data_IF_092894502604
#
_entry.id   IF_092894502604
#
_cell.length_a   1.000
_cell.length_b   1.000
_cell.length_c   1.000
_cell.angle_alpha   90.00
_cell.angle_beta   90.00
_cell.angle_gamma   90.00
#
_symmetry.space_group_name_H-M   'P 1'
#
loop_
_entity.id
_entity.type
_entity.pdbx_description
1 polymer ?
#
# COMPACT_ATOMS: atom_id res chain seq x y z
N UNK A 1 -2.78 33.06 -62.98
CA UNK A 1 -1.39 32.11 -63.09
C UNK A 1 -1.06 32.25 -61.65
N UNK A 2 -1.04 33.05 -60.90
CA UNK A 2 -0.33 33.70 -59.90
C UNK A 2 -1.09 32.83 -58.36
N UNK A 3 -2.52 32.57 -58.24
CA UNK A 3 -3.40 32.71 -57.01
C UNK A 3 -2.76 30.73 -57.02
N UNK A 4 -2.48 29.92 -57.69
CA UNK A 4 -2.35 28.40 -58.09
C UNK A 4 -1.43 27.87 -57.00
N UNK A 5 0.14 29.08 -56.99
CA UNK A 5 0.96 28.69 -56.09
C UNK A 5 0.81 28.94 -54.55
N UNK A 6 -0.15 29.74 -54.49
CA UNK A 6 -0.80 30.39 -53.06
C UNK A 6 -1.52 29.63 -52.38
N UNK A 7 -2.13 28.77 -53.40
CA UNK A 7 -3.26 27.90 -52.49
C UNK A 7 -2.34 26.37 -52.33
N UNK A 8 -1.09 25.85 -52.90
CA UNK A 8 -0.34 24.92 -52.72
C UNK A 8 0.56 25.63 -51.57
N UNK A 9 0.60 26.82 -51.14
CA UNK A 9 1.86 27.04 -50.17
C UNK A 9 0.65 26.84 -48.75
N UNK A 10 -0.81 27.55 -48.75
CA UNK A 10 -1.39 27.34 -47.31
C UNK A 10 -1.97 25.89 -47.47
N UNK A 11 -2.03 24.85 -48.27
CA UNK A 11 -2.24 23.57 -48.14
C UNK A 11 -1.29 23.00 -47.40
N UNK A 12 0.14 23.12 -47.49
CA UNK A 12 1.39 22.39 -47.19
C UNK A 12 0.89 23.29 -45.95
N UNK A 13 1.10 24.47 -45.64
CA UNK A 13 1.18 24.96 -44.20
C UNK A 13 0.09 24.33 -43.27
N UNK A 14 -1.13 24.00 -43.93
CA UNK A 14 -2.17 23.36 -43.31
C UNK A 14 -1.88 21.87 -43.33
N UNK A 15 -1.02 20.91 -43.97
CA UNK A 15 -0.90 20.02 -43.56
C UNK A 15 0.29 19.81 -42.54
N UNK A 16 0.76 20.60 -42.41
CA UNK A 16 2.16 21.01 -41.05
C UNK A 16 1.53 21.11 -39.91
N UNK A 17 0.58 22.04 -40.00
CA UNK A 17 -0.14 21.90 -38.31
C UNK A 17 -0.57 20.89 -38.03
N UNK A 18 -1.52 20.55 -39.30
CA UNK A 18 -2.29 19.21 -38.44
C UNK A 18 -1.12 18.12 -37.77
N UNK A 19 -0.36 17.80 -38.75
CA UNK A 19 0.61 16.70 -38.56
C UNK A 19 1.61 17.43 -36.83
N UNK A 20 1.67 18.44 -36.65
CA UNK A 20 2.82 19.32 -35.38
C UNK A 20 1.23 18.79 -34.51
N UNK A 21 0.20 19.04 -34.32
CA UNK A 21 -0.89 18.30 -33.20
C UNK A 21 -1.02 17.35 -33.20
N UNK A 22 -0.81 16.13 -34.23
CA UNK A 22 -0.95 14.76 -33.67
C UNK A 22 0.54 14.36 -32.99
N UNK A 23 1.47 15.06 -33.36
CA UNK A 23 2.69 14.67 -32.61
C UNK A 23 3.08 15.08 -31.42
N UNK A 24 1.99 15.88 -30.93
CA UNK A 24 1.75 16.63 -29.56
C UNK A 24 0.79 15.98 -28.83
N UNK A 25 -0.68 15.76 -29.59
CA UNK A 25 -1.14 14.63 -28.72
C UNK A 25 -1.15 13.15 -28.31
N UNK A 26 -0.21 12.51 -29.49
CA UNK A 26 0.46 11.41 -29.54
C UNK A 26 1.48 11.47 -27.87
N UNK A 27 2.21 12.12 -27.76
CA UNK A 27 3.21 12.65 -26.92
C UNK A 27 2.38 12.81 -25.43
N UNK A 28 1.50 13.42 -25.89
CA UNK A 28 0.86 13.43 -24.72
C UNK A 28 0.05 12.24 -24.31
N UNK A 29 -0.27 11.42 -25.13
CA UNK A 29 -1.32 10.10 -24.75
C UNK A 29 0.21 9.06 -24.16
N UNK A 30 1.14 9.36 -24.57
CA UNK A 30 2.55 8.56 -24.27
C UNK A 30 2.88 8.85 -22.85
N UNK A 31 3.27 10.22 -22.29
CA UNK A 31 3.31 10.83 -21.26
C UNK A 31 2.51 10.23 -20.20
N UNK A 32 1.33 9.57 -20.38
CA UNK A 32 -0.07 9.11 -19.43
C UNK A 32 -0.08 8.04 -19.04
N UNK A 33 0.24 7.11 -20.23
CA UNK A 33 0.27 5.96 -20.16
C UNK A 33 1.90 5.76 -19.16
N UNK A 34 2.67 6.41 -19.08
CA UNK A 34 3.68 5.79 -18.56
C UNK A 34 3.86 6.60 -17.31
N UNK A 35 2.88 7.52 -16.90
CA UNK A 35 2.31 7.67 -15.44
C UNK A 35 1.50 7.18 -14.98
N UNK A 36 0.24 6.23 -15.96
CA UNK A 36 -0.51 5.13 -15.21
C UNK A 36 0.73 4.09 -14.92
N UNK A 37 1.33 3.65 -15.70
CA UNK A 37 2.03 2.00 -15.47
C UNK A 37 3.15 2.73 -13.93
N UNK A 38 3.93 3.82 -13.97
CA UNK A 38 4.99 4.08 -12.38
C UNK A 38 3.90 4.19 -11.51
N UNK A 39 2.52 4.78 -11.23
CA UNK A 39 1.29 4.63 -10.58
C UNK A 39 1.42 3.46 -9.99
N UNK A 40 1.05 2.53 -10.73
CA UNK A 40 0.61 1.16 -11.19
C UNK A 40 1.72 0.20 -10.24
N UNK A 41 2.77 0.41 -10.56
CA UNK A 41 3.79 0.06 -10.26
C UNK A 41 4.36 0.36 -9.33
N UNK A 42 4.09 1.50 -8.09
CA UNK A 42 4.19 2.35 -7.19
C UNK A 42 3.39 1.14 -5.96
N UNK A 43 1.94 1.21 -6.47
CA UNK A 43 0.92 0.76 -5.56
C UNK A 43 1.57 -1.07 -5.10
N UNK A 44 1.68 -1.80 -6.45
CA UNK A 44 2.31 -3.09 -6.20
C UNK A 44 3.35 -3.22 -5.54
N UNK A 45 4.18 -2.32 -5.11
CA UNK A 45 5.19 -2.04 -4.76
C UNK A 45 5.25 -1.74 -3.10
N UNK A 46 4.02 -0.90 -2.98
CA UNK A 46 3.48 -1.27 -1.59
C UNK A 46 2.83 -1.77 -1.16
N UNK A 47 2.07 -2.66 -1.69
CA UNK A 47 1.30 -3.83 -1.34
C UNK A 47 2.45 -5.16 -1.04
N UNK A 48 3.43 -5.35 -1.84
CA UNK A 48 4.24 -6.22 -1.08
C UNK A 48 4.84 -6.02 0.34
N UNK A 49 5.79 -4.39 0.17
CA UNK A 49 6.19 -4.07 1.29
C UNK A 49 5.07 -4.49 2.86
N UNK A 50 3.47 -4.14 2.30
CA UNK A 50 2.42 -4.27 3.38
C UNK A 50 2.77 -5.61 4.05
N UNK A 51 2.22 -6.61 2.40
CA UNK A 51 2.12 -7.99 2.74
C UNK A 51 3.41 -8.53 3.65
N UNK A 52 5.04 -7.76 3.02
CA UNK A 52 6.23 -8.71 3.82
C UNK A 52 6.10 -8.13 5.09
N UNK A 53 5.81 -6.91 5.91
CA UNK A 53 5.22 -6.34 6.88
C UNK A 53 4.63 -7.59 7.79
N UNK A 54 3.54 -7.49 7.27
CA UNK A 54 2.58 -8.54 8.13
C UNK A 54 3.00 -9.96 8.20
N UNK A 55 3.32 -10.79 7.10
CA UNK A 55 4.08 -11.69 7.25
C UNK A 55 5.37 -12.12 8.32
N UNK A 56 6.28 -10.90 8.49
CA UNK A 56 6.79 -10.92 9.65
C UNK A 56 6.46 -10.36 11.11
N UNK A 57 4.96 -9.98 10.94
CA UNK A 57 4.46 -10.15 12.58
C UNK A 57 4.21 -11.61 12.44
N UNK A 58 3.46 -12.40 11.60
CA UNK A 58 3.00 -13.33 11.82
C UNK A 58 4.07 -14.40 12.33
N UNK A 59 5.13 -14.36 11.75
CA UNK A 59 6.31 -15.33 12.36
C UNK A 59 6.52 -15.06 13.55
N UNK A 60 6.76 -13.85 14.16
CA UNK A 60 7.73 -13.30 15.52
C UNK A 60 6.19 -12.91 16.09
N UNK A 61 5.80 -13.82 17.23
CA UNK A 61 5.04 -12.79 18.60
C UNK A 61 5.91 -11.99 19.70
N UNK A 62 6.80 -12.01 19.66
CA UNK A 62 7.92 -11.03 20.68
C UNK A 62 7.79 -9.94 19.68
N UNK A 63 7.49 -9.77 18.38
CA UNK A 63 7.86 -8.44 17.87
C UNK A 63 6.07 -7.91 18.31
N UNK A 64 6.11 -6.18 18.09
CA UNK A 64 5.14 -5.42 18.82
C UNK A 64 4.05 -5.08 17.30
N UNK A 65 3.09 -5.44 18.04
CA UNK A 65 1.57 -4.70 16.88
C UNK A 65 1.84 -3.39 17.29
N UNK A 66 1.60 -2.37 17.03
CA UNK A 66 1.39 -1.28 17.65
C UNK A 66 -0.04 -0.86 16.84
N UNK A 67 -0.66 -0.19 18.18
CA UNK A 67 -2.57 -0.10 18.26
C UNK A 67 -1.96 1.83 18.61
N UNK A 68 -2.91 2.32 18.08
CA UNK A 68 -2.70 3.88 17.49
C UNK A 68 -4.27 4.31 17.36
N UNK A 69 -4.25 5.76 17.73
CA UNK A 69 -5.42 6.49 17.27
C UNK A 69 -5.77 6.77 15.95
N UNK A 70 -4.51 6.63 15.40
CA UNK A 70 -4.17 7.34 13.51
C UNK A 70 -4.76 6.10 12.73
N UNK A 71 -4.48 4.75 13.40
CA UNK A 71 -5.04 3.71 12.30
C UNK A 71 -6.64 3.40 12.00
N UNK A 72 -6.89 3.50 10.96
CA UNK A 72 -8.51 3.13 9.92
C UNK A 72 -8.75 1.94 11.24
N UNK A 73 -10.39 1.82 11.16
CA UNK A 73 -10.87 0.45 11.44
C UNK A 73 -10.45 -0.90 10.98
N UNK A 74 -10.20 -0.97 9.71
CA UNK A 74 -9.61 -2.19 9.23
C UNK A 74 -8.06 -2.31 8.94
N UNK A 75 -7.43 -1.78 9.29
CA UNK A 75 -6.17 -1.67 10.52
C UNK A 75 -6.28 -2.08 11.58
N UNK A 76 -6.93 -1.47 12.00
CA UNK A 76 -6.94 -2.19 13.86
C UNK A 76 -7.96 -3.49 13.57
N UNK A 77 -8.68 -3.95 12.46
CA UNK A 77 -9.38 -5.27 12.71
C UNK A 77 -7.88 -6.03 12.19
N UNK A 78 -7.13 -5.81 11.31
CA UNK A 78 -6.30 -6.45 10.57
C UNK A 78 -4.78 -6.88 11.62
N UNK A 79 -4.67 -5.97 12.44
CA UNK A 79 -3.39 -6.18 13.67
C UNK A 79 -4.27 -6.72 14.90
N UNK A 80 -5.68 -6.70 15.25
CA UNK A 80 -6.32 -7.58 15.99
C UNK A 80 -6.30 -9.20 15.49
N UNK A 81 -7.06 -9.12 14.44
CA UNK A 81 -6.81 -10.78 13.78
C UNK A 81 -5.05 -11.45 14.17
N UNK A 82 -4.10 -11.05 13.49
CA UNK A 82 -3.19 -11.00 13.55
C UNK A 82 -2.24 -11.01 14.62
N UNK A 83 -2.92 -10.50 16.15
CA UNK A 83 -2.70 -10.53 17.39
C UNK A 83 -3.47 -11.67 18.13
N UNK A 84 -4.62 -12.13 17.11
CA UNK A 84 -5.37 -13.37 17.63
C UNK A 84 -5.10 -14.75 17.54
N UNK A 85 -4.47 -14.87 15.95
CA UNK A 85 -3.97 -15.93 15.46
C UNK A 85 -2.42 -15.87 16.15
N UNK A 86 -1.62 -15.30 16.24
CA UNK A 86 -0.08 -15.48 17.52
C UNK A 86 -0.57 -16.06 18.68
N UNK A 87 -1.50 -15.67 18.79
CA UNK A 87 -2.47 -16.08 20.73
C UNK A 87 -2.31 -17.44 20.57
N UNK A 88 -3.20 -18.40 19.05
CA UNK A 88 -3.71 -19.61 18.53
C UNK A 88 -2.54 -20.23 18.69
N UNK A 89 -1.48 -19.54 17.88
CA UNK A 89 -0.43 -20.42 16.83
C UNK A 89 0.96 -20.72 18.15
N UNK A 90 1.15 -19.24 19.03
CA UNK A 90 2.02 -19.39 19.58
C UNK A 90 2.21 -19.72 21.14
N UNK A 91 0.92 -19.66 21.43
CA UNK A 91 0.09 -18.86 23.14
C UNK A 91 0.57 -17.97 23.66
N UNK A 92 1.49 -17.03 22.90
CA UNK A 92 1.91 -15.77 23.45
C UNK A 92 1.81 -14.77 22.06
N UNK A 93 1.70 -13.38 22.01
CA UNK A 93 1.96 -12.38 21.27
C UNK A 93 1.74 -10.89 22.16
N UNK A 94 2.94 -10.49 21.77
CA UNK A 94 2.92 -8.74 21.84
C UNK A 94 2.66 -8.27 21.38
N UNK A 95 1.60 -7.16 21.74
CA UNK A 95 0.62 -5.68 21.55
C UNK A 95 1.10 -4.30 22.08
N UNK A 96 0.76 -3.28 21.93
CA UNK A 96 1.40 -1.96 22.14
C UNK A 96 2.05 -2.41 22.95
N UNK A 97 3.34 -2.76 22.78
CA UNK A 97 4.43 -2.89 23.80
C UNK A 97 4.28 -3.74 24.96
N UNK A 98 2.75 -4.46 25.20
CA UNK A 98 2.64 -5.81 26.40
C UNK A 98 2.91 -7.09 25.38
N UNK A 99 3.61 -7.91 26.85
CA UNK A 99 3.64 -9.77 26.24
C UNK A 99 1.69 -9.94 27.09
N UNK A 100 1.33 -10.47 25.74
CA UNK A 100 0.28 -11.06 26.31
C UNK A 100 0.08 -12.99 26.27
N UNK A 101 -0.22 -13.46 27.48
CA UNK A 101 0.03 -14.94 26.81
C UNK A 101 -1.27 -15.73 27.20
N UNK A 102 -1.85 -17.24 26.48
CA UNK A 102 -2.61 -17.67 26.35
C UNK A 102 -2.62 -18.74 28.37
N UNK A 103 -3.81 -18.93 28.86
CA UNK A 103 -3.72 -19.69 29.52
C UNK A 103 -3.99 -20.92 29.93
N UNK A 104 -3.83 -22.07 31.01
CA UNK A 104 -4.28 -23.41 30.49
C UNK A 104 -5.98 -23.85 30.31
N UNK A 105 -6.59 -22.27 30.45
CA UNK A 105 -7.90 -22.45 30.18
C UNK A 105 -8.57 -21.54 29.15
N UNK A 106 -7.43 -21.20 28.60
CA UNK A 106 -7.81 -20.36 27.24
C UNK A 106 -7.85 -18.82 27.75
N UNK A 107 -8.12 -18.01 28.90
CA UNK A 107 -8.20 -17.19 29.42
C UNK A 107 -6.42 -15.97 29.15
N UNK A 108 -6.94 -14.96 28.59
CA UNK A 108 -5.29 -14.14 28.41
C UNK A 108 -5.29 -13.45 29.64
N UNK A 109 -3.71 -13.29 29.82
CA UNK A 109 -3.12 -12.43 31.09
C UNK A 109 -1.45 -11.87 30.61
N UNK A 110 -1.30 -10.98 31.05
CA UNK A 110 -0.30 -10.79 31.46
C UNK A 110 0.79 -10.54 32.25
N UNK A 111 2.15 -10.72 32.86
CA UNK A 111 3.18 -10.67 33.45
C UNK A 111 2.68 -9.26 34.54
N UNK A 112 2.40 -8.86 35.71
CA UNK A 112 2.62 -7.84 35.85
C UNK A 112 4.39 -7.26 36.21
N UNK A 113 4.62 -6.27 36.72
CA UNK A 113 5.64 -6.10 37.33
C UNK A 113 6.25 -6.65 38.72
N UNK A 114 5.64 -7.17 40.00
CA UNK A 114 5.48 -8.16 40.62
C UNK A 114 6.25 -9.39 40.34
N UNK A 115 6.21 -9.98 38.60
CA UNK A 115 6.05 -11.18 38.70
C UNK A 115 4.58 -12.17 38.46
N UNK A 116 3.32 -11.24 38.94
CA UNK A 116 2.43 -12.20 39.02
C UNK A 116 1.54 -12.43 37.68
N UNK A 117 0.48 -13.11 37.73
CA UNK A 117 -0.10 -13.04 36.29
C UNK A 117 -1.39 -12.43 36.62
N UNK A 118 -1.69 -11.37 35.55
CA UNK A 118 -2.91 -10.16 35.89
C UNK A 118 -3.82 -10.88 34.60
N UNK A 119 -4.95 -11.34 34.87
CA UNK A 119 -5.87 -11.21 33.35
C UNK A 119 -6.22 -10.21 32.93
N UNK A 120 -6.66 -10.44 31.81
CA UNK A 120 -6.96 -9.05 30.66
C UNK A 120 -8.18 -9.51 30.74
#
# INVERSE_FOLDING_TARGET
MKLIPILIIVFFFYIFLTLKKRKKLSNRKTLIERFKKRFKNINVRRERISEEFTNSLLLDPCKNIPLGTWYSEDELREKADIHRSRLSKFGKSKINGEMLYVGPKGGIYKISGDGKKKYV
#
